data_IF_789825871809
#
_entry.id   IF_789825871809
#
_cell.length_a   1.000
_cell.length_b   1.000
_cell.length_c   1.000
_cell.angle_alpha   90.00
_cell.angle_beta   90.00
_cell.angle_gamma   90.00
#
_symmetry.space_group_name_H-M   'P 1'
#
loop_
_entity.id
_entity.type
_entity.pdbx_description
1 polymer ?
#
# COMPACT_ATOMS: atom_id res chain seq x y z
N UNK A 1 -7.83 5.51 -14.59
CA UNK A 1 -6.70 4.38 -14.68
C UNK A 1 -5.79 5.11 -14.88
N UNK A 2 -5.59 6.01 -15.62
CA UNK A 2 -4.32 7.05 -15.57
C UNK A 2 -4.10 7.59 -14.23
N UNK A 3 -4.69 8.19 -13.58
CA UNK A 3 -4.50 8.72 -12.21
C UNK A 3 -4.98 8.07 -11.33
N UNK A 4 -5.08 6.46 -11.22
CA UNK A 4 -5.65 5.74 -9.91
C UNK A 4 -4.05 4.33 -10.36
N UNK A 5 -3.63 4.58 -11.83
CA UNK A 5 -2.03 3.47 -12.00
C UNK A 5 -1.03 4.18 -11.19
N UNK A 6 -0.86 5.50 -11.41
CA UNK A 6 0.17 6.57 -11.19
C UNK A 6 0.08 6.38 -9.97
N UNK A 7 -0.92 6.57 -9.14
CA UNK A 7 -1.27 6.68 -7.65
C UNK A 7 -0.95 5.17 -6.91
N UNK A 8 -1.43 3.91 -7.69
CA UNK A 8 -0.92 2.66 -6.66
C UNK A 8 0.55 2.56 -7.22
N UNK A 9 1.36 2.78 -8.64
CA UNK A 9 2.81 2.71 -8.76
C UNK A 9 3.28 3.55 -7.66
N UNK A 10 2.94 4.96 -7.52
CA UNK A 10 3.44 6.14 -6.35
C UNK A 10 3.49 5.17 -5.20
N UNK A 11 2.45 4.81 -4.76
CA UNK A 11 2.80 3.99 -3.33
C UNK A 11 3.25 2.96 -2.94
N UNK A 12 3.41 2.08 -4.02
CA UNK A 12 4.27 1.05 -4.31
C UNK A 12 5.84 1.39 -4.11
N UNK A 13 6.04 2.52 -4.81
CA UNK A 13 7.33 2.92 -4.78
C UNK A 13 7.50 3.56 -3.69
N UNK A 14 6.86 4.36 -2.34
CA UNK A 14 6.74 4.48 -1.41
C UNK A 14 7.20 3.33 -0.31
N UNK A 15 6.52 2.44 -0.52
CA UNK A 15 6.93 1.16 0.17
C UNK A 15 8.09 0.58 -0.41
N UNK A 16 8.29 0.73 -0.86
CA UNK A 16 9.99 -0.30 -1.38
C UNK A 16 11.25 0.81 -0.72
N UNK A 17 10.85 2.50 -1.68
CA UNK A 17 11.77 3.46 -0.82
C UNK A 17 12.03 3.24 0.93
N UNK A 18 10.76 2.94 1.35
CA UNK A 18 10.90 3.08 2.83
C UNK A 18 11.34 1.57 3.58
N UNK A 19 11.10 0.61 3.16
CA UNK A 19 11.85 -0.55 3.32
C UNK A 19 12.77 -0.33 3.27
N UNK A 20 13.77 -0.17 2.08
CA UNK A 20 15.24 0.23 1.72
C UNK A 20 15.96 0.80 2.32
N UNK A 21 15.08 2.33 2.77
CA UNK A 21 15.63 3.60 4.17
C UNK A 21 15.88 2.68 5.12
N UNK A 22 14.98 1.90 5.80
CA UNK A 22 15.09 1.50 7.39
C UNK A 22 16.04 1.07 7.56
N UNK A 23 16.11 -0.13 6.52
CA UNK A 23 17.07 -0.96 6.58
C UNK A 23 18.46 -0.52 6.38
N UNK A 24 18.52 0.63 5.37
CA UNK A 24 19.74 1.50 5.22
C UNK A 24 20.22 2.29 6.41
N UNK A 25 19.39 3.01 6.91
CA UNK A 25 19.13 4.19 8.40
C UNK A 25 20.02 2.89 9.31
N UNK A 26 20.12 1.54 9.62
CA UNK A 26 20.74 1.05 10.14
C UNK A 26 21.99 1.13 10.30
N UNK A 27 22.46 0.79 8.99
CA UNK A 27 23.88 0.60 8.73
C UNK A 27 24.69 2.21 9.04
N UNK A 28 23.75 3.50 8.55
CA UNK A 28 24.55 4.79 9.31
C UNK A 28 24.15 5.19 10.76
N UNK A 29 23.89 4.31 11.47
CA UNK A 29 23.64 4.68 12.47
C UNK A 29 25.04 4.58 13.38
N UNK A 30 25.43 5.67 13.95
CA UNK A 30 27.54 5.52 14.68
C UNK A 30 27.27 4.79 15.85
N UNK A 31 26.29 3.68 16.30
CA UNK A 31 26.24 3.49 17.65
C UNK A 31 25.62 1.62 17.44
N UNK A 32 25.06 1.60 15.66
CA UNK A 32 25.27 -0.08 15.68
C UNK A 32 26.12 -0.47 14.89
N UNK A 33 26.82 -1.77 15.58
CA UNK A 33 27.55 -2.68 15.02
C UNK A 33 27.60 -2.98 13.70
N UNK A 34 28.82 -3.61 12.83
CA UNK A 34 28.25 -3.64 11.69
C UNK A 34 27.33 -5.62 11.95
N UNK A 35 27.82 -6.28 12.40
CA UNK A 35 26.99 -7.21 12.78
C UNK A 35 25.20 -7.06 13.06
N UNK A 36 25.18 -6.36 13.70
CA UNK A 36 23.82 -5.81 14.12
C UNK A 36 22.72 -5.29 12.73
N UNK A 37 23.68 -4.54 11.84
CA UNK A 37 23.40 -4.04 10.63
C UNK A 37 23.05 -5.36 9.53
N UNK A 38 24.45 -6.22 9.34
CA UNK A 38 24.45 -7.42 8.52
C UNK A 38 23.01 -8.19 9.19
N UNK A 39 23.17 -8.39 10.34
CA UNK A 39 21.80 -8.86 11.05
C UNK A 39 20.24 -8.40 10.33
N UNK A 40 19.99 -6.92 10.23
CA UNK A 40 18.86 -6.89 9.92
C UNK A 40 18.85 -6.63 8.58
N UNK A 41 19.78 -6.69 7.70
CA UNK A 41 19.87 -6.83 6.34
C UNK A 41 19.23 -8.50 6.17
N UNK A 42 19.99 -9.35 6.77
CA UNK A 42 19.82 -11.06 6.41
C UNK A 42 18.26 -11.12 6.90
N UNK A 43 17.82 -10.35 7.85
CA UNK A 43 15.96 -11.16 8.51
C UNK A 43 15.28 -10.11 7.54
N UNK A 44 15.73 -8.87 6.59
CA UNK A 44 14.50 -8.38 5.58
C UNK A 44 14.99 -8.99 4.51
N UNK A 45 15.51 -9.88 4.25
CA UNK A 45 16.26 -10.66 2.84
C UNK A 45 15.59 -11.76 2.96
N UNK A 46 15.95 -12.64 4.38
CA UNK A 46 15.16 -13.77 4.81
C UNK A 46 13.70 -13.44 4.54
N UNK A 47 13.10 -12.71 5.18
CA UNK A 47 11.84 -12.38 5.07
C UNK A 47 10.95 -12.33 3.80
N UNK A 48 11.48 -11.28 2.71
CA UNK A 48 11.21 -11.04 1.27
C UNK A 48 11.47 -12.06 0.66
N UNK A 49 12.74 -12.83 0.26
CA UNK A 49 12.89 -13.92 -0.23
C UNK A 49 12.43 -15.17 -0.03
N UNK A 50 12.03 -15.64 1.39
CA UNK A 50 11.00 -16.67 1.87
C UNK A 50 9.59 -16.09 1.21
N UNK A 51 9.18 -15.03 1.45
CA UNK A 51 8.20 -14.59 0.76
C UNK A 51 7.55 -14.37 -0.28
N UNK A 52 8.62 -14.65 -1.49
CA UNK A 52 8.68 -14.57 -2.91
C UNK A 52 8.67 -15.64 -3.36
N UNK A 53 9.55 -16.67 -2.99
CA UNK A 53 10.00 -17.85 -3.33
C UNK A 53 8.45 -18.88 -2.92
N UNK A 54 8.05 -18.34 -1.93
CA UNK A 54 6.70 -18.87 -1.34
C UNK A 54 5.48 -18.93 -2.32
N UNK A 55 5.62 -17.36 -2.74
CA UNK A 55 4.46 -17.37 -3.77
C UNK A 55 5.27 -17.98 -5.09
N UNK A 56 6.11 -17.37 -5.67
CA UNK A 56 6.46 -18.28 -6.64
C UNK A 56 6.08 -19.91 -7.37
N UNK A 57 5.62 -20.64 -5.97
CA UNK A 57 5.63 -21.88 -5.81
C UNK A 57 4.27 -22.20 -6.59
N UNK A 58 3.25 -20.77 -6.88
CA UNK A 58 1.86 -21.11 -7.64
C UNK A 58 2.21 -21.36 -9.05
N UNK A 59 3.19 -20.95 -9.74
CA UNK A 59 3.99 -21.55 -10.73
C UNK A 59 4.31 -22.66 -11.28
N UNK A 60 5.10 -23.64 -9.94
CA UNK A 60 5.72 -23.96 -10.05
C UNK A 60 5.25 -25.93 -10.36
N UNK A 61 5.84 -26.42 -11.23
CA UNK A 61 5.74 -27.71 -11.77
C UNK A 61 5.56 -28.52 -10.29
N UNK A 62 6.63 -28.13 -8.92
CA UNK A 62 6.15 -29.41 -8.20
C UNK A 62 5.27 -29.05 -7.14
N UNK A 63 4.48 -30.36 -6.51
CA UNK A 63 3.72 -30.52 -5.52
C UNK A 63 2.07 -30.28 -6.01
N UNK A 64 1.44 -30.77 -5.43
CA UNK A 64 -0.08 -30.50 -5.77
C UNK A 64 -0.79 -29.10 -5.55
N UNK A 65 -1.68 -29.04 -6.46
CA UNK A 65 -2.48 -27.82 -6.58
C UNK A 65 -2.78 -27.40 -5.30
N UNK A 66 -3.93 -27.90 -4.40
CA UNK A 66 -4.11 -27.75 -3.37
C UNK A 66 -2.63 -27.50 -2.19
N UNK A 67 -1.71 -27.41 -2.30
CA UNK A 67 -0.49 -27.52 -1.21
C UNK A 67 0.20 -26.19 -2.02
N UNK A 68 0.18 -25.74 -3.00
CA UNK A 68 1.01 -24.43 -3.85
C UNK A 68 0.12 -23.54 -3.72
N UNK A 69 -1.04 -23.64 -3.66
CA UNK A 69 -1.99 -22.71 -3.18
C UNK A 69 -2.27 -22.08 -1.87
N UNK A 70 -2.34 -23.11 -1.13
CA UNK A 70 -2.63 -22.74 0.55
C UNK A 70 -1.03 -22.71 0.57
N UNK A 71 0.17 -22.86 0.52
CA UNK A 71 1.44 -22.35 0.56
C UNK A 71 1.75 -20.88 0.37
N UNK A 72 1.76 -20.75 -1.08
CA UNK A 72 1.00 -19.30 -1.76
C UNK A 72 0.39 -18.28 -0.96
N UNK A 73 -0.51 -18.76 -0.69
CA UNK A 73 -1.82 -17.84 0.25
C UNK A 73 -0.80 -17.22 1.64
N UNK A 74 -0.23 -18.38 2.10
CA UNK A 74 0.43 -17.82 3.20
C UNK A 74 2.10 -17.25 3.39
N UNK A 75 2.46 -17.20 2.57
CA UNK A 75 3.64 -16.85 1.89
C UNK A 75 4.36 -15.41 2.79
N UNK A 76 3.46 -14.09 2.89
CA UNK A 76 3.88 -13.18 3.50
C UNK A 76 3.83 -13.68 5.18
N UNK A 77 2.98 -14.54 6.21
CA UNK A 77 3.38 -15.07 7.01
C UNK A 77 4.48 -15.84 7.65
N UNK A 78 4.73 -17.02 6.39
CA UNK A 78 5.67 -18.00 6.69
C UNK A 78 6.95 -17.04 6.67
N UNK A 79 7.06 -16.28 5.75
CA UNK A 79 8.33 -15.21 5.68
C UNK A 79 8.49 -14.27 7.31
N UNK A 80 7.27 -13.94 7.39
CA UNK A 80 7.79 -12.97 8.73
C UNK A 80 7.76 -14.22 9.71
N UNK A 81 7.55 -15.30 10.34
CA UNK A 81 7.90 -16.41 10.99
C UNK A 81 9.12 -16.61 10.49
N UNK A 82 9.89 -17.04 9.61
CA UNK A 82 11.19 -17.56 9.23
C UNK A 82 11.95 -16.47 9.16
N UNK A 83 11.76 -14.72 9.14
CA UNK A 83 12.32 -13.78 9.47
C UNK A 83 12.90 -13.59 11.29
N UNK A 84 12.05 -13.48 11.68
CA UNK A 84 11.99 -14.00 13.51
C UNK A 84 12.43 -14.96 14.45
N UNK A 85 12.67 -16.31 13.54
CA UNK A 85 13.09 -17.15 13.85
C UNK A 85 15.10 -16.96 13.86
N UNK A 86 15.07 -16.61 12.44
CA UNK A 86 16.75 -15.80 12.12
C UNK A 86 17.09 -15.14 13.38
N UNK A 87 16.07 -14.10 13.58
CA UNK A 87 17.17 -13.12 14.34
C UNK A 87 16.98 -14.04 16.01
N UNK A 88 15.60 -14.18 16.05
CA UNK A 88 15.84 -15.14 17.27
C UNK A 88 16.90 -16.45 17.97
N UNK A 89 17.39 -16.98 16.96
CA UNK A 89 18.24 -18.42 16.78
C UNK A 89 19.66 -17.28 16.87
N UNK A 90 20.06 -15.90 15.99
CA UNK A 90 21.12 -15.44 16.14
C UNK A 90 21.48 -14.55 17.44
N UNK A 91 20.32 -13.67 18.09
CA UNK A 91 19.86 -13.53 19.85
C UNK A 91 20.46 -14.85 20.83
N UNK A 92 19.94 -15.85 20.33
CA UNK A 92 20.15 -17.16 21.17
C UNK A 92 21.62 -17.37 21.37
N UNK A 93 22.58 -17.34 19.87
CA UNK A 93 24.04 -17.76 19.80
C UNK A 93 24.93 -16.80 19.86
N UNK A 94 25.08 -15.53 19.57
CA UNK A 94 25.66 -14.47 19.50
C UNK A 94 25.43 -13.34 20.37
N UNK A 95 26.18 -13.31 21.80
CA UNK A 95 25.79 -12.24 22.91
C UNK A 95 25.76 -11.00 22.39
N UNK A 96 24.74 -9.49 22.55
CA UNK A 96 24.77 -8.62 21.59
C UNK A 96 23.92 -8.30 20.51
N UNK A 97 23.38 -9.29 20.09
CA UNK A 97 22.79 -9.06 18.57
C UNK A 97 21.28 -8.94 18.60
N UNK A 98 20.82 -8.17 19.39
CA UNK A 98 19.73 -7.69 19.33
C UNK A 98 19.04 -6.35 18.85
N UNK A 99 18.04 -6.74 17.74
CA UNK A 99 17.45 -6.11 17.17
C UNK A 99 16.14 -5.59 17.69
N UNK A 100 16.25 -4.02 17.66
CA UNK A 100 14.92 -3.27 18.08
C UNK A 100 13.83 -3.91 17.57
N UNK A 101 12.54 -4.56 18.54
CA UNK A 101 11.56 -5.11 17.85
C UNK A 101 10.20 -4.04 17.74
N UNK A 102 9.32 -4.94 17.93
CA UNK A 102 7.85 -4.18 17.93
C UNK A 102 7.55 -3.88 19.50
N UNK A 103 7.47 -2.19 19.67
CA UNK A 103 7.43 -1.82 20.88
C UNK A 103 5.61 -1.52 20.98
N UNK A 104 5.02 -2.36 21.44
CA UNK A 104 3.75 -1.88 21.70
C UNK A 104 3.29 -1.54 23.27
N UNK A 105 2.16 -0.32 23.46
CA UNK A 105 2.07 0.12 24.56
C UNK A 105 1.40 -1.03 25.26
N UNK A 106 1.65 -1.12 26.61
CA UNK A 106 1.40 -1.72 28.06
C UNK A 106 -0.05 -1.52 28.70
N UNK A 107 -0.25 0.04 28.32
CA UNK A 107 -1.16 0.93 28.97
C UNK A 107 -1.89 1.64 27.70
N UNK A 108 -3.51 1.65 27.85
CA UNK A 108 -4.34 2.58 27.05
C UNK A 108 -4.41 4.08 27.49
N UNK A 109 -3.28 4.97 27.20
CA UNK A 109 -3.29 6.19 27.71
C UNK A 109 -3.10 7.23 26.32
N UNK A 110 -3.31 8.45 26.95
CA UNK A 110 -2.88 9.00 25.18
C UNK A 110 -1.58 9.47 25.46
N UNK A 111 -0.68 9.78 24.26
CA UNK A 111 0.87 10.02 23.93
C UNK A 111 1.39 10.74 24.85
N UNK A 112 0.45 11.92 25.13
CA UNK A 112 1.13 13.11 26.31
C UNK A 112 0.48 13.82 27.52
N UNK A 113 -0.44 12.31 28.16
CA UNK A 113 -0.89 12.11 29.39
C UNK A 113 -1.85 13.42 28.90
N UNK A 114 -2.61 13.91 28.30
CA UNK A 114 -3.62 14.93 27.83
C UNK A 114 -5.26 14.12 28.47
N UNK A 115 -5.82 14.92 28.56
CA UNK A 115 -7.39 14.43 28.59
C UNK A 115 -7.82 13.68 26.98
N UNK A 116 -9.01 12.93 27.67
CA UNK A 116 -8.75 12.16 26.13
C UNK A 116 -9.64 13.29 25.38
N UNK A 117 -11.03 14.24 25.74
CA UNK A 117 -11.59 15.28 24.92
C UNK A 117 -10.64 16.56 24.86
N UNK A 118 -10.70 16.96 24.09
CA UNK A 118 -9.85 18.38 23.59
C UNK A 118 -10.38 19.60 23.86
N UNK A 119 -9.73 19.98 24.74
CA UNK A 119 -10.38 21.79 25.09
C UNK A 119 -10.38 22.35 24.29
N UNK A 120 -11.52 22.50 22.92
CA UNK A 120 -11.29 23.05 22.01
C UNK A 120 -11.62 24.77 22.20
N UNK A 121 -11.85 25.23 23.10
CA UNK A 121 -11.95 26.99 23.47
C UNK A 121 -10.18 27.57 24.22
N UNK A 122 -9.33 26.78 24.52
CA UNK A 122 -8.51 26.96 24.66
C UNK A 122 -7.67 27.74 23.69
N UNK A 123 -7.74 27.20 22.34
CA UNK A 123 -6.92 28.34 21.31
C UNK A 123 -7.83 29.49 20.64
N UNK A 124 -6.83 30.68 20.74
CA UNK A 124 -7.17 31.71 20.40
C UNK A 124 -8.45 31.63 18.95
N UNK A 125 -9.29 32.84 18.89
CA UNK A 125 -10.49 32.85 18.07
C UNK A 125 -10.10 32.61 16.29
N UNK A 126 -8.63 33.57 16.84
CA UNK A 126 -8.30 33.42 15.10
C UNK A 126 -7.79 32.17 14.65
N UNK A 127 -6.91 31.59 15.27
CA UNK A 127 -6.27 30.03 15.21
C UNK A 127 -7.58 29.57 14.64
N UNK A 128 -8.90 29.30 15.48
CA UNK A 128 -9.82 28.51 15.46
C UNK A 128 -10.16 28.61 13.69
N UNK A 129 -10.40 30.00 13.30
CA UNK A 129 -10.57 30.13 11.96
C UNK A 129 -9.63 29.52 11.09
N UNK A 130 -8.18 29.81 11.30
CA UNK A 130 -6.90 29.65 10.47
C UNK A 130 -7.12 28.62 10.24
N UNK A 131 -7.50 27.46 10.90
CA UNK A 131 -7.75 26.18 11.19
C UNK A 131 -8.61 25.50 10.10
N UNK A 132 -9.27 26.32 9.10
CA UNK A 132 -10.30 25.83 8.21
C UNK A 132 -9.14 25.95 6.99
N UNK A 133 -8.27 26.15 6.68
CA UNK A 133 -7.64 26.23 5.77
C UNK A 133 -6.70 25.02 5.46
N UNK A 134 -6.13 24.61 6.33
CA UNK A 134 -5.74 22.94 6.44
C UNK A 134 -6.34 22.32 6.41
N UNK A 135 -7.65 22.54 7.27
CA UNK A 135 -8.58 21.37 7.13
C UNK A 135 -9.20 21.12 5.78
N UNK A 136 -9.06 22.45 4.88
CA UNK A 136 -9.75 21.92 3.66
C UNK A 136 -9.05 21.21 2.47
N UNK A 137 -7.60 21.39 2.53
CA UNK A 137 -6.48 20.55 1.69
C UNK A 137 -6.35 19.14 2.33
N UNK A 138 -6.53 18.80 4.01
CA UNK A 138 -6.71 17.26 4.44
C UNK A 138 -7.88 16.79 3.81
N UNK A 139 -9.26 17.85 3.81
CA UNK A 139 -10.62 17.26 3.83
C UNK A 139 -10.55 16.95 1.93
N UNK A 140 -9.79 17.60 0.92
CA UNK A 140 -9.47 17.31 -0.27
C UNK A 140 -8.77 15.82 -0.35
N UNK A 141 -7.47 15.83 0.66
CA UNK A 141 -6.65 14.52 0.48
C UNK A 141 -7.43 12.82 0.68
N UNK A 142 -8.52 13.39 1.97
CA UNK A 142 -9.63 12.45 2.54
C UNK A 142 -10.01 11.70 1.57
N UNK A 143 -10.66 13.09 0.54
CA UNK A 143 -11.42 12.74 -0.50
C UNK A 143 -11.49 11.49 -1.63
N UNK A 144 -9.72 12.22 -2.09
CA UNK A 144 -8.93 11.37 -2.74
C UNK A 144 -8.08 10.36 -2.30
N UNK A 145 -7.89 10.19 -1.12
CA UNK A 145 -7.76 8.28 -0.94
C UNK A 145 -8.53 8.06 -1.00
N UNK A 146 -9.42 7.91 -0.08
CA UNK A 146 -10.98 6.80 -0.06
C UNK A 146 -11.36 6.98 -1.46
N UNK A 147 -11.06 7.62 -2.21
CA UNK A 147 -12.19 7.46 -3.65
C UNK A 147 -11.19 6.44 -5.00
N UNK A 148 -9.71 6.66 -4.82
CA UNK A 148 -8.56 5.82 -5.39
C UNK A 148 -8.93 4.86 -4.82
N UNK A 149 -9.00 4.25 -3.54
CA UNK A 149 -8.75 3.19 -2.85
C UNK A 149 -9.92 2.59 -3.39
N UNK A 150 -11.78 2.82 -3.31
CA UNK A 150 -12.51 2.45 -3.60
C UNK A 150 -12.28 1.88 -5.04
N UNK A 151 -11.89 2.85 -5.86
CA UNK A 151 -11.93 2.74 -7.23
C UNK A 151 -10.94 1.62 -7.53
N UNK A 152 -9.91 1.53 -6.94
CA UNK A 152 -9.00 0.70 -7.57
C UNK A 152 -9.37 -0.70 -6.89
N UNK A 153 -9.93 -0.72 -5.68
CA UNK A 153 -10.96 -2.18 -4.89
C UNK A 153 -11.88 -2.59 -6.09
N UNK A 154 -12.75 -1.89 -6.29
CA UNK A 154 -13.60 -1.81 -6.86
C UNK A 154 -13.54 -2.43 -8.47
N UNK A 155 -12.35 -2.49 -9.25
CA UNK A 155 -11.91 -2.51 -10.11
C UNK A 155 -12.51 -3.62 -10.74
N UNK A 156 -12.91 -3.82 -12.14
CA UNK A 156 -14.26 -4.46 -12.76
C UNK A 156 -13.26 -6.08 -12.81
N UNK A 157 -11.97 -5.85 -13.23
CA UNK A 157 -11.03 -7.07 -12.81
C UNK A 157 -11.37 -7.89 -12.44
N UNK A 158 -11.63 -7.53 -10.81
CA UNK A 158 -12.01 -7.94 -9.48
C UNK A 158 -13.25 -9.32 -9.20
N UNK A 159 -14.16 -8.64 -10.54
CA UNK A 159 -15.22 -9.40 -10.89
C UNK A 159 -16.78 -9.29 -9.35
N UNK A 160 -16.26 -8.72 -8.78
CA UNK A 160 -16.90 -8.58 -7.39
C UNK A 160 -18.42 -8.22 -8.14
N UNK A 161 -19.63 -8.74 -7.32
CA UNK A 161 -20.36 -8.97 -7.07
C UNK A 161 -21.78 -7.77 -6.10
N UNK A 162 -21.11 -7.80 -5.35
CA UNK A 162 -22.13 -6.89 -4.24
C UNK A 162 -21.80 -5.46 -4.14
N UNK A 163 -22.16 -4.05 -3.76
CA UNK A 163 -21.93 -2.88 -3.40
C UNK A 163 -21.86 -1.97 -4.48
N UNK A 164 -22.43 -1.96 -5.68
CA UNK A 164 -22.67 -0.99 -6.22
C UNK A 164 -24.20 -1.23 -7.12
N UNK A 165 -24.84 -0.60 -6.47
CA UNK A 165 -26.06 -0.56 -7.07
C UNK A 165 -26.42 0.83 -7.35
N UNK A 166 -26.63 0.91 -8.26
CA UNK A 166 -26.11 2.18 -9.49
C UNK A 166 -27.73 3.34 -9.13
N UNK A 167 -28.58 2.71 -8.63
CA UNK A 167 -30.00 3.54 -8.42
C UNK A 167 -30.27 3.53 -7.22
N UNK A 168 -28.99 3.63 -5.75
CA UNK A 168 -29.24 4.04 -4.84
C UNK A 168 -28.53 5.20 -4.49
N UNK A 169 -28.89 6.20 -3.94
CA UNK A 169 -28.11 7.18 -3.39
C UNK A 169 -26.82 7.26 -2.39
N UNK A 170 -27.34 5.93 -1.87
CA UNK A 170 -26.02 5.59 -1.09
C UNK A 170 -25.18 4.41 -1.61
N UNK A 171 -24.72 4.90 -3.01
CA UNK A 171 -23.67 3.42 -3.57
C UNK A 171 -22.45 3.62 -2.19
N UNK A 172 -21.59 2.21 -2.21
CA UNK A 172 -20.80 1.50 -1.69
C UNK A 172 -19.85 3.07 -1.53
N UNK A 173 -19.91 3.87 -2.70
CA UNK A 173 -18.94 4.53 -2.58
C UNK A 173 -19.16 6.30 -1.46
N UNK A 174 -20.44 6.19 -1.49
CA UNK A 174 -21.06 7.67 -0.94
C UNK A 174 -21.11 6.75 0.58
N UNK A 175 -21.36 5.59 0.92
CA UNK A 175 -21.64 5.48 1.78
C UNK A 175 -20.44 5.55 3.18
N UNK A 176 -19.26 4.87 2.14
CA UNK A 176 -17.87 4.75 3.20
C UNK A 176 -17.08 5.87 3.19
N UNK A 177 -17.69 7.49 2.45
CA UNK A 177 -17.17 8.56 2.57
C UNK A 177 -18.00 9.73 3.81
N UNK A 178 -19.49 8.93 3.77
CA UNK A 178 -20.08 9.45 5.20
C UNK A 178 -19.61 8.91 6.31
N UNK A 179 -19.48 7.37 6.14
CA UNK A 179 -18.65 6.39 7.31
C UNK A 179 -17.41 7.35 7.90
N UNK A 180 -16.00 7.33 7.01
CA UNK A 180 -15.44 8.00 7.05
C UNK A 180 -15.43 9.93 7.90
N UNK A 181 -15.95 10.65 6.88
CA UNK A 181 -16.34 11.71 7.44
C UNK A 181 -16.81 11.87 9.00
N UNK A 182 -17.90 11.14 9.60
CA UNK A 182 -18.14 11.08 11.36
C UNK A 182 -17.19 10.30 11.75
N UNK A 183 -16.81 9.18 10.93
CA UNK A 183 -15.06 8.51 12.43
C UNK A 183 -13.81 9.71 12.78
N UNK A 184 -13.84 10.54 11.11
CA UNK A 184 -12.32 11.80 11.42
C UNK A 184 -13.21 12.63 12.25
N UNK A 185 -14.93 13.45 12.25
CA UNK A 185 -15.40 14.12 13.28
C UNK A 185 -14.81 13.41 14.31
N UNK A 186 -15.35 12.15 15.00
CA UNK A 186 -15.30 11.65 16.28
C UNK A 186 -13.54 11.73 16.78
N UNK A 187 -12.99 11.13 15.84
CA UNK A 187 -11.15 11.20 16.04
C UNK A 187 -10.79 12.65 15.97
N UNK A 188 -11.11 13.60 15.78
CA UNK A 188 -11.22 15.26 15.62
C UNK A 188 -11.24 15.88 17.56
N UNK A 189 -12.69 15.19 17.83
CA UNK A 189 -12.71 15.71 18.87
C UNK A 189 -12.41 14.76 20.29
N UNK A 190 -11.68 13.58 20.05
CA UNK A 190 -10.77 12.85 21.03
C UNK A 190 -9.66 13.05 20.45
N UNK A 191 -9.22 13.96 19.51
CA UNK A 191 -8.00 13.69 18.63
C UNK A 191 -6.81 12.76 18.97
N UNK A 192 -7.55 11.20 18.20
CA UNK A 192 -7.07 10.59 17.48
C UNK A 192 -6.44 10.77 16.12
N UNK A 193 -5.63 10.34 16.02
CA UNK A 193 -5.14 10.29 14.39
C UNK A 193 -6.27 9.62 13.44
N UNK A 194 -6.65 10.23 12.39
CA UNK A 194 -7.09 10.00 11.46
C UNK A 194 -7.37 9.44 10.58
N UNK A 195 -7.99 8.43 10.20
CA UNK A 195 -8.08 7.24 9.52
C UNK A 195 -8.23 7.39 7.97
N UNK A 196 -7.76 7.02 6.98
CA UNK A 196 -7.71 6.70 5.78
C UNK A 196 -8.07 5.16 4.91
N UNK A 197 -8.22 5.47 3.13
CA UNK A 197 -8.33 4.29 2.78
C UNK A 197 -6.96 3.80 2.87
N UNK A 198 -6.47 2.50 3.04
CA UNK A 198 -4.93 2.25 2.85
C UNK A 198 -4.86 1.19 1.45
N UNK A 199 -4.85 2.57 0.61
CA UNK A 199 -4.54 1.17 -1.17
C UNK A 199 -4.17 -0.08 -1.16
N UNK A 200 -2.72 0.41 -0.62
CA UNK A 200 -2.02 -1.19 -1.05
C UNK A 200 -1.97 -2.42 0.03
N UNK A 201 -2.80 -1.90 1.30
CA UNK A 201 -3.26 -3.06 1.91
C UNK A 201 -4.73 -3.49 1.77
N UNK A 202 -5.70 -2.40 1.33
CA UNK A 202 -7.22 -3.15 0.62
C UNK A 202 -6.59 -3.64 -0.56
N UNK A 203 -5.73 -3.20 -1.63
CA UNK A 203 -5.63 -3.88 -2.69
C UNK A 203 -5.39 -5.50 -2.85
N UNK A 204 -4.38 -5.41 -1.62
CA UNK A 204 -3.59 -6.94 -1.17
C UNK A 204 -4.94 -7.85 -0.58
N UNK A 205 -5.56 -7.23 0.09
CA UNK A 205 -6.23 -7.73 0.97
C UNK A 205 -7.59 -8.43 -0.09
N UNK A 206 -7.94 -7.78 -1.00
CA UNK A 206 -9.01 -8.30 -2.19
C UNK A 206 -8.40 -9.07 -3.15
N UNK A 207 -7.18 -8.89 -2.97
CA UNK A 207 -6.37 -10.13 -4.08
C UNK A 207 -6.11 -11.22 -3.15
N UNK A 208 -5.99 -11.07 -2.15
CA UNK A 208 -5.92 -12.65 -1.43
C UNK A 208 -7.35 -13.24 -1.26
N UNK A 209 -8.42 -12.75 -1.50
CA UNK A 209 -9.38 -13.38 -1.59
C UNK A 209 -10.33 -13.36 -3.02
N UNK A 210 -9.54 -12.96 -4.06
CA UNK A 210 -9.30 -13.24 -5.41
C UNK A 210 -9.30 -15.23 -5.63
N UNK A 211 -10.24 -15.36 -6.66
CA UNK A 211 -10.44 -17.11 -6.85
C UNK A 211 -9.48 -16.76 -8.54
N UNK A 212 -8.53 -17.64 -8.71
CA UNK A 212 -7.88 -17.46 -10.10
C UNK A 212 -7.83 -18.85 -10.43
N UNK A 213 -8.29 -18.66 -11.83
CA UNK A 213 -8.57 -19.73 -12.77
C UNK A 213 -7.28 -20.23 -13.17
N UNK A 214 -6.83 -21.51 -13.89
CA UNK A 214 -5.46 -22.44 -14.41
C UNK A 214 -4.92 -21.85 -15.17
N UNK A 215 -5.52 -21.03 -16.07
CA UNK A 215 -4.69 -20.06 -16.95
C UNK A 215 -4.06 -18.41 -16.08
N UNK A 216 -4.34 -18.63 -14.73
CA UNK A 216 -3.74 -17.12 -14.14
C UNK A 216 -4.88 -16.31 -13.96
N UNK A 217 -5.96 -16.58 -14.54
CA UNK A 217 -7.07 -15.52 -14.64
C UNK A 217 -8.05 -15.23 -13.45
N UNK A 218 -8.38 -13.89 -13.17
CA UNK A 218 -9.36 -13.88 -12.27
C UNK A 218 -10.90 -14.33 -12.31
N UNK A 219 -11.35 -15.44 -11.64
CA UNK A 219 -12.60 -15.97 -12.18
C UNK A 219 -13.88 -15.05 -11.13
N UNK A 220 -13.71 -14.67 -9.26
CA UNK A 220 -14.28 -13.78 -8.81
C UNK A 220 -13.29 -13.61 -7.77
N UNK A 221 -14.17 -13.23 -6.76
CA UNK A 221 -14.03 -12.39 -5.54
C UNK A 221 -14.71 -13.07 -4.55
N UNK A 222 -14.17 -13.83 -3.23
CA UNK A 222 -15.09 -14.11 -2.07
C UNK A 222 -15.38 -12.91 -1.14
N UNK A 223 -16.39 -12.36 -1.54
CA UNK A 223 -16.98 -11.02 -0.69
C UNK A 223 -17.52 -10.94 1.25
N UNK A 224 -17.01 -10.80 2.13
CA UNK A 224 -17.08 -11.13 3.27
C UNK A 224 -16.72 -9.80 4.23
N UNK A 225 -17.59 -9.97 5.58
CA UNK A 225 -17.26 -8.93 6.52
C UNK A 225 -16.02 -9.72 7.82
N UNK A 226 -16.26 -10.78 7.76
CA UNK A 226 -15.34 -11.32 9.09
C UNK A 226 -14.17 -10.78 8.37
N UNK A 227 -13.14 -11.14 7.63
CA UNK A 227 -12.04 -10.75 7.55
C UNK A 227 -11.17 -9.95 7.93
N UNK A 228 -12.36 -8.80 7.36
CA UNK A 228 -11.63 -7.30 8.38
C UNK A 228 -11.84 -7.00 9.42
N UNK A 229 -13.62 -7.37 10.02
CA UNK A 229 -13.47 -7.42 11.65
C UNK A 229 -12.32 -8.50 12.24
N UNK A 230 -12.12 -9.29 11.81
CA UNK A 230 -11.27 -10.15 12.56
C UNK A 230 -9.76 -9.55 12.66
N UNK A 231 -9.22 -8.73 11.51
CA UNK A 231 -7.97 -8.14 11.39
C UNK A 231 -7.99 -6.77 12.92
N UNK A 232 -9.01 -5.78 12.97
CA UNK A 232 -8.97 -5.07 13.66
C UNK A 232 -9.57 -5.39 14.94
N UNK A 233 -10.58 -6.13 15.16
CA UNK A 233 -10.51 -7.13 16.67
C UNK A 233 -9.22 -7.79 17.23
N UNK A 234 -8.29 -8.45 16.42
CA UNK A 234 -6.88 -8.95 16.90
C UNK A 234 -6.23 -7.55 16.97
N UNK A 235 -5.86 -6.70 16.32
CA UNK A 235 -5.32 -5.42 16.87
C UNK A 235 -6.00 -5.05 18.11
N UNK A 236 -7.11 -4.79 18.37
CA UNK A 236 -7.63 -4.47 19.61
C UNK A 236 -7.35 -5.41 20.69
N UNK A 237 -7.21 -6.96 20.52
CA UNK A 237 -6.43 -7.91 21.48
C UNK A 237 -5.44 -7.45 21.76
N UNK A 238 -4.38 -7.10 20.99
CA UNK A 238 -3.16 -6.95 21.28
C UNK A 238 -2.75 -5.60 22.02
N UNK A 239 -4.07 -4.47 22.52
CA UNK A 239 -3.76 -3.41 23.16
C UNK A 239 -4.18 -3.99 24.41
N UNK A 240 -5.52 -5.19 24.57
CA UNK A 240 -6.07 -5.45 25.92
C UNK A 240 -4.90 -6.38 26.63
N UNK A 241 -4.73 -7.28 25.63
CA UNK A 241 -4.19 -8.72 25.97
C UNK A 241 -2.61 -8.58 26.29
N UNK A 242 -2.07 -9.09 27.39
CA UNK A 242 -0.75 -9.83 27.20
C UNK A 242 -0.11 -10.48 26.75
N UNK A 243 -0.46 -11.60 26.33
CA UNK A 243 -0.15 -12.91 25.40
C UNK A 243 0.24 -12.43 23.74
N UNK A 244 -0.66 -11.57 23.48
CA UNK A 244 -0.34 -11.44 22.32
C UNK A 244 0.58 -10.15 21.73
N UNK A 245 0.21 -9.47 22.50
CA UNK A 245 1.50 -8.35 23.00
C UNK A 245 2.93 -9.14 22.72
N UNK A 246 3.14 -9.59 24.35
CA UNK A 246 4.53 -10.58 23.98
C UNK A 246 4.92 -10.95 22.61
N UNK A 247 3.78 -12.08 21.95
CA UNK A 247 4.32 -12.81 20.92
C UNK A 247 4.46 -11.79 19.68
N UNK A 248 4.19 -10.74 19.26
CA UNK A 248 4.22 -9.41 18.33
C UNK A 248 5.90 -8.81 19.03
N UNK A 249 5.63 -8.53 19.97
CA UNK A 249 7.25 -8.03 20.63
C UNK A 249 8.51 -8.76 20.51
N UNK A 250 8.52 -10.01 19.66
CA UNK A 250 9.26 -11.26 19.52
C UNK A 250 9.70 -10.72 17.88
N UNK A 251 8.97 -9.87 16.87
CA UNK A 251 9.02 -9.67 15.76
C UNK A 251 10.10 -8.64 15.38
N UNK A 252 11.08 -8.31 15.09
CA UNK A 252 12.40 -7.83 14.61
C UNK A 252 11.60 -6.37 14.02
N UNK A 253 11.71 -5.29 14.02
CA UNK A 253 11.38 -4.16 12.59
C UNK A 253 12.08 -4.58 11.39
N UNK A 254 13.21 -5.26 11.17
CA UNK A 254 13.66 -5.27 10.23
C UNK A 254 12.72 -6.44 9.34
N UNK A 255 12.21 -7.29 10.07
CA UNK A 255 11.29 -8.58 9.35
C UNK A 255 10.14 -7.65 8.61
N UNK A 256 9.71 -6.21 9.32
CA UNK A 256 8.90 -5.82 8.97
C UNK A 256 9.03 -5.13 7.44
N UNK A 257 10.34 -4.51 7.47
CA UNK A 257 10.69 -3.90 6.24
C UNK A 257 10.91 -4.98 5.10
N UNK A 258 11.30 -6.56 5.15
CA UNK A 258 11.30 -7.35 4.69
C UNK A 258 9.73 -7.69 3.53
N UNK A 259 8.86 -7.54 4.87
CA UNK A 259 7.17 -7.38 4.30
C UNK A 259 7.06 -5.80 3.61
N UNK A 260 7.32 -5.19 3.90
CA UNK A 260 7.31 -3.64 3.20
C UNK A 260 7.41 -3.78 1.86
N UNK A 261 9.37 -4.50 1.40
CA UNK A 261 9.42 -4.59 0.52
C UNK A 261 8.47 -5.84 -0.33
N UNK A 262 8.11 -6.99 0.05
CA UNK A 262 7.26 -7.93 -0.23
C UNK A 262 5.76 -7.14 -0.84
N UNK A 263 5.03 -6.43 -0.22
CA UNK A 263 4.00 -5.79 -0.41
C UNK A 263 4.32 -4.57 -1.15
N UNK A 264 5.10 -4.01 -1.40
CA UNK A 264 5.34 -2.61 -2.15
C UNK A 264 5.68 -3.51 -3.92
N UNK A 265 6.37 -4.47 -4.31
CA UNK A 265 7.06 -5.78 -5.26
C UNK A 265 5.70 -6.47 -6.07
N UNK A 266 4.93 -6.74 -4.77
CA UNK A 266 3.74 -7.35 -5.52
C UNK A 266 2.33 -6.58 -5.19
N UNK A 267 2.40 -5.44 -5.36
CA UNK A 267 0.94 -4.41 -5.80
C UNK A 267 1.52 -3.92 -6.98
N UNK A 268 2.74 -4.20 -7.58
CA UNK A 268 3.20 -3.21 -8.66
C UNK A 268 2.45 -4.32 -9.86
N UNK A 269 2.42 -5.78 -9.57
CA UNK A 269 1.90 -6.65 -10.64
C UNK A 269 0.81 -6.52 -10.73
N UNK A 270 0.32 -6.61 -12.00
CA UNK A 270 -1.35 -6.44 -12.63
C UNK A 270 -1.39 -4.83 -13.04
N UNK A 271 -0.71 -4.00 -12.49
CA UNK A 271 -0.83 -2.59 -13.25
C UNK A 271 -0.65 -2.37 -14.60
N UNK A 272 -1.12 -1.72 -15.48
CA UNK A 272 -0.75 -1.71 -16.62
C UNK A 272 0.27 -0.93 -16.96
N UNK A 273 0.04 0.26 -16.12
CA UNK A 273 1.45 1.60 -16.22
C UNK A 273 2.89 0.35 -15.80
N UNK A 274 2.83 -0.48 -14.72
CA UNK A 274 3.77 -1.35 -14.31
C UNK A 274 4.45 -2.29 -15.65
N UNK A 275 3.63 -2.79 -16.34
CA UNK A 275 3.45 -3.78 -17.25
C UNK A 275 4.12 -3.10 -18.55
N UNK A 276 3.79 -2.19 -18.94
CA UNK A 276 4.50 -0.91 -19.80
C UNK A 276 5.49 -0.38 -19.62
N UNK A 277 6.12 -0.25 -18.32
CA UNK A 277 7.27 0.13 -18.03
C UNK A 277 8.33 -0.76 -17.84
N UNK A 278 8.31 -1.97 -17.68
CA UNK A 278 9.00 -3.07 -17.78
C UNK A 278 8.78 -3.50 -19.41
N UNK A 279 7.50 -3.32 -20.21
CA UNK A 279 7.94 -3.13 -21.63
C UNK A 279 8.50 -2.20 -22.15
N UNK A 280 9.03 -1.81 -22.02
CA UNK A 280 9.89 -0.15 -22.55
C UNK A 280 11.53 -1.14 -22.85
N UNK A 281 11.40 -2.20 -21.85
CA UNK A 281 12.72 -3.13 -21.95
C UNK A 281 12.44 -4.62 -22.70
N UNK A 282 11.67 -4.75 -23.04
CA UNK A 282 11.05 -5.55 -23.82
C UNK A 282 11.34 -5.54 -25.05
N UNK A 283 11.58 -7.31 -25.76
CA UNK A 283 11.81 -7.21 -27.15
C UNK A 283 10.65 -7.14 -27.94
N UNK A 284 9.96 -5.92 -28.46
CA UNK A 284 8.81 -5.98 -28.91
C UNK A 284 8.62 -6.82 -30.37
N UNK A 285 9.45 -7.68 -31.13
CA UNK A 285 9.33 -9.05 -31.79
C UNK A 285 8.78 -10.46 -30.96
N UNK A 286 9.44 -10.63 -29.93
CA UNK A 286 9.07 -11.44 -29.04
C UNK A 286 7.83 -11.75 -28.01
N UNK A 287 7.46 -10.31 -27.80
CA UNK A 287 6.97 -9.82 -26.15
C UNK A 287 5.36 -10.20 -26.71
N UNK A 288 4.65 -10.89 -26.06
CA UNK A 288 3.31 -11.14 -25.75
C UNK A 288 2.56 -10.55 -26.46
N UNK A 289 1.43 -10.42 -27.31
CA UNK A 289 0.69 -9.48 -27.30
C UNK A 289 -0.37 -9.30 -26.70
N UNK A 290 -0.28 -7.87 -26.31
CA UNK A 290 -1.54 -7.46 -25.23
C UNK A 290 -2.70 -6.11 -25.90
N UNK A 291 -3.40 -6.16 -25.23
CA UNK A 291 -3.84 -4.82 -25.14
C UNK A 291 -3.73 -3.37 -26.32
N UNK A 292 -2.99 -3.29 -25.54
CA UNK A 292 -2.10 -1.75 -26.80
C UNK A 292 -1.19 -2.31 -27.09
N UNK A 293 -0.89 -3.41 -27.57
CA UNK A 293 0.39 -3.50 -28.86
C UNK A 293 -0.42 -2.93 -30.31
N UNK A 294 -1.41 -2.42 -30.69
CA UNK A 294 -1.99 -1.89 -31.74
C UNK A 294 -1.88 -0.20 -31.74
N UNK A 295 -1.26 0.09 -30.50
CA UNK A 295 -1.03 1.21 -30.68
C UNK A 295 0.64 1.16 -31.20
N UNK A 296 0.85 2.34 -31.86
CA UNK A 296 2.36 2.80 -32.26
C UNK A 296 3.36 2.82 -30.90
N UNK A 297 4.77 2.18 -30.55
CA UNK A 297 5.44 2.00 -29.57
C UNK A 297 5.53 3.09 -29.49
N UNK A 298 6.01 4.29 -30.11
CA UNK A 298 6.23 5.79 -30.40
C UNK A 298 5.57 6.81 -28.90
N UNK A 299 3.99 6.11 -29.45
CA UNK A 299 2.60 6.88 -28.46
C UNK A 299 3.07 6.30 -27.12
N UNK A 300 2.89 5.09 -26.84
CA UNK A 300 3.20 4.13 -26.07
C UNK A 300 4.57 4.71 -24.62
N UNK A 301 5.67 4.53 -25.58
CA UNK A 301 6.25 5.56 -24.82
C UNK A 301 6.17 6.48 -24.53
N UNK A 302 6.02 7.39 -25.06
CA UNK A 302 5.74 8.85 -25.15
C UNK A 302 5.08 9.32 -23.76
N UNK A 303 3.43 8.01 -23.48
CA UNK A 303 2.60 8.16 -22.34
C UNK A 303 3.04 7.54 -21.16
N UNK A 304 4.31 6.66 -21.76
CA UNK A 304 4.44 5.97 -20.10
C UNK A 304 5.72 6.90 -19.38
N UNK A 305 6.81 7.55 -20.33
CA UNK A 305 7.47 8.23 -19.78
C UNK A 305 6.70 9.46 -19.32
N UNK A 306 5.75 9.76 -19.31
CA UNK A 306 4.95 10.99 -19.29
C UNK A 306 4.38 10.74 -17.16
N UNK A 307 4.04 9.31 -17.56
CA UNK A 307 3.29 8.40 -16.42
C UNK A 307 4.07 8.74 -15.07
N UNK A 308 5.59 8.13 -15.69
CA UNK A 308 6.80 7.65 -14.84
C UNK A 308 7.35 9.37 -14.22
N UNK A 309 7.43 10.13 -15.21
CA UNK A 309 7.78 11.11 -14.54
C UNK A 309 7.18 11.94 -13.66
N UNK A 310 5.38 11.77 -13.72
CA UNK A 310 4.36 12.26 -13.20
C UNK A 310 4.49 11.49 -11.42
N UNK A 311 4.89 9.93 -11.64
CA UNK A 311 5.40 9.54 -10.10
C UNK A 311 6.71 9.68 -9.56
N UNK A 312 7.92 10.15 -10.67
CA UNK A 312 8.95 10.45 -9.86
C UNK A 312 8.91 12.05 -9.16
N UNK A 313 8.03 12.74 -9.67
CA UNK A 313 7.63 14.51 -9.28
C UNK A 313 7.16 14.29 -8.56
N UNK A 314 6.41 12.91 -8.23
CA UNK A 314 5.29 13.16 -6.74
C UNK A 314 6.23 12.58 -5.74
N UNK A 315 7.25 11.33 -5.86
CA UNK A 315 7.70 10.71 -5.06
C UNK A 315 9.06 12.09 -4.06
N UNK A 316 9.19 13.02 -5.42
CA UNK A 316 10.34 13.83 -4.79
C UNK A 316 9.60 14.76 -3.96
N UNK A 317 8.12 15.76 -4.53
CA UNK A 317 7.60 16.60 -3.56
C UNK A 317 7.43 15.71 -2.59
N UNK A 318 6.70 14.82 -2.35
CA UNK A 318 6.56 13.92 -1.19
C UNK A 318 7.34 13.83 0.07
N UNK A 319 8.43 13.94 -0.32
CA UNK A 319 9.68 13.54 0.66
C UNK A 319 9.85 14.83 0.83
N UNK A 320 9.94 16.02 0.17
CA UNK A 320 9.86 17.59 -0.08
C UNK A 320 9.96 18.13 1.28
N UNK A 321 9.68 19.42 1.84
CA UNK A 321 9.33 19.96 2.91
C UNK A 321 7.79 20.60 2.29
N UNK A 322 7.55 20.84 1.33
CA UNK A 322 6.15 20.85 0.29
C UNK A 322 5.56 19.85 0.02
N UNK A 323 5.74 18.39 1.24
CA UNK A 323 4.65 16.98 1.28
C UNK A 323 2.98 17.32 1.50
N UNK A 324 2.97 18.57 1.75
CA UNK A 324 1.59 18.74 2.45
C UNK A 324 0.33 19.11 0.62
N UNK A 325 1.13 19.81 -0.26
CA UNK A 325 1.01 19.80 -1.32
C UNK A 325 0.67 18.33 -2.37
N UNK A 326 1.05 17.29 -1.86
CA UNK A 326 1.06 15.99 -2.42
C UNK A 326 -0.84 15.90 -2.90
N UNK A 327 -1.62 16.20 -2.24
CA UNK A 327 -2.91 16.23 -2.86
C UNK A 327 -3.48 17.15 -3.91
N UNK A 328 -2.66 18.34 -3.73
CA UNK A 328 -2.88 18.95 -4.94
C UNK A 328 -2.62 18.86 -6.01
N UNK A 329 -1.02 18.10 -6.31
CA UNK A 329 -0.84 17.18 -7.86
C UNK A 329 -1.61 15.92 -7.83
N UNK A 330 -1.72 15.29 -6.57
CA UNK A 330 -3.01 14.10 -7.25
C UNK A 330 -3.80 14.68 -7.90
N UNK A 331 -4.91 15.44 -7.60
CA UNK A 331 -5.76 15.95 -8.00
C UNK A 331 -5.62 16.72 -9.14
N UNK A 332 -4.16 17.03 -9.75
CA UNK A 332 -3.83 18.02 -11.21
C UNK A 332 -3.70 16.70 -11.97
N UNK A 333 -3.83 15.05 -12.02
CA UNK A 333 -3.22 13.96 -12.49
C UNK A 333 -4.48 13.97 -13.68
N UNK A 334 -6.07 14.37 -12.99
CA UNK A 334 -6.88 14.23 -14.56
C UNK A 334 -6.67 15.73 -15.29
N UNK A 335 -6.31 16.58 -14.90
CA UNK A 335 -6.46 17.96 -15.57
C UNK A 335 -5.04 17.43 -16.95
N UNK A 336 -3.97 16.98 -16.46
CA UNK A 336 -2.78 16.60 -17.47
C UNK A 336 -2.94 15.47 -18.17
N UNK A 337 -4.38 14.67 -17.82
CA UNK A 337 -4.74 13.59 -18.72
C UNK A 337 -5.32 14.74 -20.15
N UNK A 338 -6.11 15.50 -19.57
CA UNK A 338 -7.23 16.40 -20.78
C UNK A 338 -6.20 17.03 -21.65
N UNK A 339 -5.16 17.44 -20.92
CA UNK A 339 -4.50 18.43 -21.82
C UNK A 339 -2.79 17.67 -22.63
N UNK A 340 -2.74 16.33 -22.75
CA UNK A 340 -1.79 15.49 -23.33
C UNK A 340 -2.65 15.01 -24.59
N UNK A 341 -4.40 14.65 -24.29
CA UNK A 341 -5.10 15.01 -25.82
C UNK A 341 -5.03 16.14 -26.34
N UNK A 342 -5.96 17.40 -25.86
CA UNK A 342 -5.58 18.63 -26.22
C UNK A 342 -4.40 19.20 -27.33
N UNK A 343 -2.85 18.55 -26.43
CA UNK A 343 -1.58 19.54 -27.27
C UNK A 343 -1.50 18.37 -28.40
N UNK A 344 -2.45 17.24 -28.87
CA UNK A 344 -2.23 15.89 -29.83
C UNK A 344 -1.02 15.23 -29.48
N UNK A 345 -0.15 15.01 -28.90
CA UNK A 345 0.64 14.07 -28.10
C UNK A 345 0.04 12.65 -28.43
N UNK A 346 -1.67 12.43 -27.81
CA UNK A 346 -1.78 11.33 -27.41
C UNK A 346 -2.89 11.17 -28.67
N UNK A 347 -3.44 10.31 -29.19
CA UNK A 347 -4.88 10.49 -30.44
C UNK A 347 -5.58 9.83 -29.19
N UNK A 348 -6.94 10.26 -29.35
CA UNK A 348 -7.81 9.51 -28.76
C UNK A 348 -8.54 8.45 -28.72
N UNK A 349 -8.05 7.64 -30.05
CA UNK A 349 -8.41 6.08 -30.02
C UNK A 349 -6.85 5.48 -29.35
N UNK A 350 -5.56 6.12 -29.55
CA UNK A 350 -5.06 5.22 -28.46
C UNK A 350 -4.61 5.61 -26.75
N UNK A 351 -5.50 6.64 -26.48
CA UNK A 351 -6.02 6.89 -25.26
C UNK A 351 -7.10 6.35 -24.53
N UNK A 352 -8.15 5.55 -25.81
CA UNK A 352 -8.88 5.02 -25.61
C UNK A 352 -8.48 3.07 -24.58
N UNK A 353 -7.39 2.91 -25.86
CA UNK A 353 -6.42 1.84 -25.82
C UNK A 353 -5.59 1.99 -24.73
N UNK A 354 -5.34 3.03 -23.97
CA UNK A 354 -4.05 2.80 -22.96
C UNK A 354 -4.09 3.13 -21.98
N UNK A 355 -5.83 3.59 -21.65
CA UNK A 355 -6.34 3.83 -20.49
C UNK A 355 -7.97 3.15 -20.57
N UNK A 356 -8.60 2.52 -20.98
CA UNK A 356 -9.85 2.04 -21.29
C UNK A 356 -10.05 0.80 -19.72
#
# INVERSE_FOLDING_TARGET
RFTDEIFSVLISAIFLFEAVSNVAKIFTEPLTTATKALLALTCASVTFGSGMALRGLKNSIYFTKSIRNNVSNFAPAIGVVLGSLVARAMRLNFAGCNLSSLVLPTKFVTTTGRPWLIPMTDLPVWARWGACLPAAFLAVLLFLDQNITARLVNNPRYMMKKGRDKDSVLDGMHGDLFVISILTGLCSIVGLPWMAGATTRSAAHVRSLSIFDDDGNITGTIENRVTGASIHALIGACVFFSWPRKLLSEVPLPVLSGVFMYLGLTSLQGLELWERVVGLFQDSSVAPKTRWSSVPNKTTTIFTLVQVFCVAAMMWVTKSPFGVMSPVMVAFLPLLRKLLVKIKVVDPKSLGMLDA
#
